data_IF_363799048357
#
_entry.id   IF_363799048357
#
_cell.length_a   1.000
_cell.length_b   1.000
_cell.length_c   1.000
_cell.angle_alpha   90.00
_cell.angle_beta   90.00
_cell.angle_gamma   90.00
#
_symmetry.space_group_name_H-M   'P 1'
#
loop_
_entity.id
_entity.type
_entity.pdbx_description
1 polymer ?
#
# COMPACT_ATOMS: atom_id res chain seq x y z
N UNK A 1 -16.27 -12.68 -0.57
CA UNK A 1 -16.92 -11.83 -1.88
C UNK A 1 -16.79 -10.89 -1.36
N UNK A 2 -15.82 -9.98 -1.81
CA UNK A 2 -15.48 -8.46 -1.76
C UNK A 2 -16.10 -7.84 -2.97
N UNK A 3 -17.12 -7.22 -2.97
CA UNK A 3 -18.16 -6.04 -3.97
C UNK A 3 -17.66 -4.93 -3.34
N UNK A 4 -17.05 -4.28 -5.13
CA UNK A 4 -16.83 -3.33 -4.93
C UNK A 4 -16.74 -2.69 -6.81
N UNK A 5 -17.79 -2.87 -6.96
CA UNK A 5 -17.90 -2.07 -8.22
C UNK A 5 -19.87 -1.91 -8.82
N UNK A 6 -20.48 -0.34 -8.41
CA UNK A 6 -19.57 0.76 -7.86
C UNK A 6 -20.12 0.41 -6.20
N UNK A 7 -19.03 0.88 -5.38
CA UNK A 7 -18.86 0.99 -4.57
C UNK A 7 -18.40 2.46 -3.47
N UNK A 8 -19.45 2.90 -2.54
CA UNK A 8 -18.77 4.36 -1.56
C UNK A 8 -17.43 4.36 -1.67
N UNK A 9 -16.79 3.60 -0.93
CA UNK A 9 -14.91 3.76 -1.14
C UNK A 9 -14.52 4.20 -2.13
N UNK A 10 -15.20 3.36 -3.68
CA UNK A 10 -14.41 4.24 -4.48
C UNK A 10 -14.88 5.39 -5.04
N UNK A 11 -15.37 6.19 -4.35
CA UNK A 11 -15.84 7.66 -4.73
C UNK A 11 -15.33 8.56 -3.73
N UNK A 12 -14.64 8.18 -2.60
CA UNK A 12 -13.65 8.89 -1.76
C UNK A 12 -12.38 10.05 -2.33
N UNK A 13 -13.07 11.35 -2.10
CA UNK A 13 -12.66 12.48 -2.67
C UNK A 13 -11.64 13.09 -1.57
N UNK A 14 -9.84 14.25 -2.15
CA UNK A 14 -10.09 14.92 -1.62
C UNK A 14 -10.59 15.68 -0.64
N UNK A 15 -11.68 16.31 -0.90
CA UNK A 15 -12.01 17.60 -0.59
C UNK A 15 -13.12 16.91 0.59
N UNK A 16 -13.01 15.44 1.13
CA UNK A 16 -13.88 14.66 2.23
C UNK A 16 -12.46 14.61 3.40
N UNK A 17 -11.50 14.84 2.73
CA UNK A 17 -10.29 14.52 3.98
C UNK A 17 -10.63 15.19 5.16
N UNK A 18 -10.50 14.57 6.23
CA UNK A 18 -10.62 15.38 7.85
C UNK A 18 -8.55 15.72 8.13
N UNK A 19 -8.32 16.62 7.52
CA UNK A 19 -7.29 17.01 7.95
C UNK A 19 -6.66 17.29 9.00
N UNK A 20 -7.29 17.74 10.19
CA UNK A 20 -7.05 17.51 11.13
C UNK A 20 -6.93 16.53 12.23
N UNK A 21 -7.88 15.34 11.70
CA UNK A 21 -7.76 14.11 12.49
C UNK A 21 -6.27 13.57 11.85
N UNK A 22 -6.16 13.66 11.02
CA UNK A 22 -4.93 13.08 10.11
C UNK A 22 -3.67 13.43 10.22
N UNK A 23 -3.68 14.62 10.76
CA UNK A 23 -2.19 14.96 11.71
C UNK A 23 -2.11 14.81 12.96
N UNK A 24 -3.41 14.33 13.53
CA UNK A 24 -2.64 13.66 15.07
C UNK A 24 -2.78 12.32 15.45
N UNK A 25 -3.49 12.13 14.11
CA UNK A 25 -2.52 10.16 14.24
C UNK A 25 -1.03 9.72 14.12
N UNK A 26 -0.65 8.74 15.43
CA UNK A 26 0.80 8.55 15.08
C UNK A 26 1.25 7.65 14.05
N UNK A 27 -0.08 6.39 13.76
CA UNK A 27 0.16 5.45 12.69
C UNK A 27 -0.66 5.81 11.52
N UNK A 28 -0.19 5.83 10.31
CA UNK A 28 -1.08 6.14 9.46
C UNK A 28 -1.04 4.69 8.58
N UNK A 29 -2.04 3.88 8.52
CA UNK A 29 -2.05 2.55 8.01
C UNK A 29 -3.19 2.64 6.58
N UNK A 30 -2.37 1.96 5.51
CA UNK A 30 -2.99 1.86 4.44
C UNK A 30 -2.81 0.78 3.43
N UNK A 31 -3.47 0.70 2.35
CA UNK A 31 -3.11 -0.72 1.12
C UNK A 31 -3.67 -0.42 0.09
N UNK A 32 -3.05 -1.49 -0.99
CA UNK A 32 -3.43 -1.38 -2.15
C UNK A 32 -4.59 -0.75 -2.84
N UNK A 33 -5.37 -1.36 -2.14
CA UNK A 33 -7.07 -1.40 -2.57
C UNK A 33 -7.25 -0.09 -3.25
N UNK A 34 -7.58 1.14 -2.45
CA UNK A 34 -7.73 2.46 -2.50
C UNK A 34 -7.02 2.66 -3.96
N UNK A 35 -5.77 2.20 -4.51
CA UNK A 35 -5.06 2.81 -5.83
C UNK A 35 -5.91 2.17 -6.50
N UNK A 36 -6.60 1.30 -7.01
CA UNK A 36 -7.31 1.01 -8.31
C UNK A 36 -7.61 1.79 -9.24
N UNK A 37 -9.13 2.94 -8.01
CA UNK A 37 -9.43 3.92 -9.20
C UNK A 37 -9.55 5.15 -8.65
N UNK A 38 -9.99 6.15 -9.73
CA UNK A 38 -9.99 7.69 -9.44
C UNK A 38 -11.58 7.87 -8.72
N UNK A 39 -11.92 8.76 -8.20
CA UNK A 39 -11.05 9.55 -7.52
C UNK A 39 -10.35 9.09 -6.17
N UNK A 40 -10.37 7.87 -5.89
CA UNK A 40 -10.26 7.42 -4.30
C UNK A 40 -8.64 6.93 -4.72
N UNK A 41 -7.99 7.37 -5.33
CA UNK A 41 -6.49 7.10 -5.35
C UNK A 41 -5.66 8.46 -5.30
N UNK A 42 -6.02 9.57 -6.16
CA UNK A 42 -5.68 10.62 -5.65
C UNK A 42 -6.11 11.24 -4.20
N UNK A 43 -7.24 11.00 -3.77
CA UNK A 43 -7.49 11.00 -2.30
C UNK A 43 -6.31 10.32 -1.20
N UNK A 44 -6.35 9.12 -1.83
CA UNK A 44 -6.02 8.28 -0.94
C UNK A 44 -4.03 8.47 -0.51
N UNK A 45 -3.24 8.95 -1.71
CA UNK A 45 -2.33 9.70 -1.51
C UNK A 45 -1.91 11.23 -1.32
N UNK A 46 -2.57 11.37 -1.30
CA UNK A 46 -2.56 12.94 -0.57
C UNK A 46 -3.24 12.82 1.26
N UNK A 47 -4.46 11.94 1.58
CA UNK A 47 -3.83 11.40 3.03
C UNK A 47 -2.06 11.12 3.54
N UNK A 48 -1.79 10.11 2.68
CA UNK A 48 -0.75 9.58 2.92
C UNK A 48 0.21 10.53 3.17
N UNK A 49 0.18 11.82 2.17
CA UNK A 49 1.38 12.75 2.19
C UNK A 49 0.94 14.19 3.40
N UNK A 50 -0.63 14.00 3.50
CA UNK A 50 -0.35 14.88 5.22
C UNK A 50 -0.08 13.84 6.61
N UNK A 51 -0.62 13.20 6.04
CA UNK A 51 0.09 11.81 7.10
C UNK A 51 1.44 11.88 7.50
N UNK A 52 2.40 11.90 6.87
CA UNK A 52 3.75 11.54 6.34
C UNK A 52 4.30 13.12 7.09
N UNK A 53 3.65 14.25 5.88
CA UNK A 53 4.20 15.77 6.72
C UNK A 53 3.76 16.23 8.38
N UNK A 54 3.17 15.36 8.78
CA UNK A 54 2.41 15.46 10.48
C UNK A 54 3.50 14.62 10.56
N UNK A 55 4.65 13.89 10.69
CA UNK A 55 5.19 13.17 11.23
C UNK A 55 4.78 12.04 11.75
N UNK A 56 3.45 11.43 11.13
CA UNK A 56 3.47 9.78 11.54
C UNK A 56 3.84 8.61 10.98
N UNK A 57 3.96 7.57 11.41
CA UNK A 57 4.60 5.97 10.92
C UNK A 57 3.86 6.07 9.58
N UNK A 58 4.45 5.35 8.28
CA UNK A 58 3.45 5.02 7.60
C UNK A 58 3.66 3.12 7.52
N UNK A 59 2.38 2.68 7.90
CA UNK A 59 2.30 1.74 8.02
C UNK A 59 1.90 0.72 6.60
N UNK A 60 2.44 -0.16 5.85
CA UNK A 60 1.95 -0.33 4.59
C UNK A 60 1.35 -2.07 4.60
N UNK A 61 0.29 -2.44 3.89
CA UNK A 61 -0.26 -4.26 3.60
C UNK A 61 -0.53 -3.76 2.31
N UNK A 62 -0.25 -4.38 1.42
CA UNK A 62 -0.42 -4.27 0.12
C UNK A 62 -1.83 -4.97 0.10
N UNK A 63 -2.17 -6.10 0.66
CA UNK A 63 -3.48 -6.79 0.96
C UNK A 63 -4.32 -7.39 -0.25
N UNK A 64 -3.32 -7.85 -1.38
CA UNK A 64 -3.29 -8.08 -2.61
C UNK A 64 -5.02 -8.11 -3.09
N UNK A 65 -5.65 -7.89 -3.89
CA UNK A 65 -7.54 -9.00 -4.67
C UNK A 65 -6.97 -8.88 -5.96
N UNK A 66 -6.43 -9.64 -6.50
CA UNK A 66 -6.08 -9.70 -7.94
C UNK A 66 -7.27 -9.91 -8.80
N UNK A 67 -8.72 -10.21 -8.40
CA UNK A 67 -9.88 -9.97 -9.32
C UNK A 67 -10.12 -8.62 -9.11
N UNK A 68 -10.08 -7.75 -8.26
CA UNK A 68 -10.27 -6.13 -8.23
C UNK A 68 -9.70 -5.49 -9.35
N UNK A 69 -8.29 -6.01 -9.53
CA UNK A 69 -7.32 -5.31 -10.68
C UNK A 69 -7.47 -5.45 -12.19
N UNK A 70 -7.28 -4.66 -12.82
CA UNK A 70 -7.72 -4.81 -14.11
C UNK A 70 -6.50 -6.12 -14.75
N UNK A 71 -5.17 -5.76 -14.33
CA UNK A 71 -4.30 -7.17 -14.54
C UNK A 71 -3.59 -7.05 -13.69
N UNK A 72 -2.65 -8.24 -13.39
CA UNK A 72 -1.61 -8.57 -12.39
C UNK A 72 -0.49 -7.98 -12.20
N UNK A 73 -0.23 -7.23 -13.92
CA UNK A 73 0.82 -6.52 -14.10
C UNK A 73 0.22 -4.35 -13.37
N UNK A 74 -0.52 -3.95 -13.33
CA UNK A 74 -1.19 -3.09 -13.11
C UNK A 74 -1.17 -3.23 -11.76
N UNK A 75 -1.75 -4.53 -10.52
CA UNK A 75 -1.60 -4.48 -9.32
C UNK A 75 -0.25 -4.30 -9.21
N UNK A 76 1.00 -4.94 -9.40
CA UNK A 76 2.45 -5.11 -9.08
C UNK A 76 2.88 -3.84 -9.31
N UNK A 77 2.64 -3.08 -10.15
CA UNK A 77 3.16 -1.47 -10.47
C UNK A 77 2.20 -0.44 -9.44
N UNK A 78 1.27 -0.40 -9.18
CA UNK A 78 0.47 0.10 -8.35
C UNK A 78 1.14 0.41 -6.59
N UNK A 79 0.99 -1.54 -6.45
CA UNK A 79 1.72 -1.70 -4.90
C UNK A 79 2.91 -1.14 -4.89
N UNK A 80 4.28 -2.18 -5.69
CA UNK A 80 5.65 -0.99 -5.66
C UNK A 80 5.31 0.55 -5.77
N UNK A 81 4.50 1.46 -6.30
CA UNK A 81 4.33 2.65 -6.51
C UNK A 81 4.37 3.75 -5.37
N UNK A 82 3.93 3.13 -4.35
CA UNK A 82 3.83 3.70 -3.10
C UNK A 82 4.55 2.47 -1.77
N UNK A 83 5.22 1.79 -2.28
CA UNK A 83 6.15 0.52 -1.45
C UNK A 83 7.40 1.84 -0.59
N UNK A 84 7.98 2.11 -1.27
CA UNK A 84 8.93 3.14 -0.61
C UNK A 84 8.33 4.46 0.12
N UNK A 85 7.13 4.59 0.02
CA UNK A 85 6.83 5.72 0.86
C UNK A 85 6.71 4.79 2.74
N UNK A 86 6.67 3.56 3.06
CA UNK A 86 6.04 3.00 4.30
C UNK A 86 7.15 3.10 5.21
N UNK A 87 7.63 3.48 6.41
CA UNK A 87 8.15 3.24 7.00
C UNK A 87 8.01 1.72 7.48
N UNK A 88 6.77 1.29 7.82
CA UNK A 88 6.29 -0.20 8.27
C UNK A 88 5.60 -0.86 6.84
N UNK A 89 6.54 -2.61 6.98
CA UNK A 89 5.71 -3.52 5.45
C UNK A 89 5.70 -4.35 5.95
N UNK A 90 4.12 -4.93 6.09
CA UNK A 90 3.43 -5.99 6.48
C UNK A 90 2.94 -6.72 4.83
N UNK A 91 4.18 -7.72 4.53
CA UNK A 91 3.62 -8.67 3.10
C UNK A 91 3.33 -9.96 3.66
N UNK A 92 2.85 -10.97 2.94
CA UNK A 92 2.28 -12.09 2.80
C UNK A 92 3.40 -13.15 2.13
N UNK A 93 3.31 -14.35 2.29
CA UNK A 93 3.91 -15.06 1.74
C UNK A 93 3.68 -15.34 -0.31
N UNK A 94 2.36 -14.91 -0.27
CA UNK A 94 1.51 -15.15 -1.34
C UNK A 94 1.90 -13.74 -1.90
N UNK A 95 2.13 -12.79 -1.39
CA UNK A 95 2.63 -11.47 -1.95
C UNK A 95 3.89 -10.76 -2.09
N UNK A 96 4.34 -11.82 -1.62
CA UNK A 96 6.22 -11.78 -1.75
C UNK A 96 6.56 -12.71 -2.69
N UNK A 97 5.92 -13.82 -3.45
CA UNK A 97 5.39 -14.90 -4.17
C UNK A 97 5.03 -13.92 -6.31
N UNK A 98 4.43 -13.54 -5.74
CA UNK A 98 3.39 -12.67 -6.46
C UNK A 98 4.63 -11.36 -6.90
N UNK A 99 5.20 -10.94 -5.69
CA UNK A 99 5.79 -8.99 -6.58
C UNK A 99 7.36 -9.57 -6.90
N UNK A 100 8.01 -10.55 -6.34
CA UNK A 100 9.17 -10.64 -6.50
C UNK A 100 9.15 -11.33 -8.03
N UNK A 101 10.45 -10.41 -9.05
CA UNK A 101 10.30 -10.88 -10.32
C UNK A 101 11.73 -11.81 -10.50
N UNK A 102 12.66 -11.88 -9.66
CA UNK A 102 13.94 -12.77 -9.76
C UNK A 102 14.34 -13.31 -8.53
N UNK A 103 14.55 -14.20 -7.79
CA UNK A 103 15.24 -14.69 -7.04
C UNK A 103 14.03 -15.97 -6.34
N UNK A 104 14.53 -16.48 -5.31
CA UNK A 104 13.90 -17.23 -4.34
C UNK A 104 12.63 -16.72 -3.65
N UNK A 105 11.58 -17.40 -3.56
CA UNK A 105 10.65 -16.11 -2.70
C UNK A 105 10.47 -17.06 -1.20
N UNK A 106 11.43 -17.99 -1.17
CA UNK A 106 11.46 -18.63 -0.02
C UNK A 106 12.61 -18.42 0.82
N UNK A 107 13.56 -17.90 0.17
CA UNK A 107 14.71 -17.63 0.71
C UNK A 107 14.97 -15.68 1.28
N UNK A 108 15.24 -16.03 2.40
CA UNK A 108 15.63 -14.57 2.99
C UNK A 108 16.10 -13.35 2.66
N UNK A 109 17.41 -13.34 2.07
CA UNK A 109 18.44 -12.87 1.35
C UNK A 109 17.69 -12.49 0.28
N UNK A 110 17.00 -12.87 -0.17
CA UNK A 110 16.44 -13.28 -1.69
C UNK A 110 15.06 -11.79 -1.70
N UNK A 111 14.63 -11.82 -0.73
CA UNK A 111 13.52 -11.50 -0.11
C UNK A 111 13.81 -9.87 0.40
N UNK A 112 14.54 -10.01 1.11
CA UNK A 112 15.24 -8.49 1.79
C UNK A 112 16.10 -7.97 0.60
N UNK A 113 17.05 -8.31 -0.22
CA UNK A 113 17.42 -7.47 -1.72
C UNK A 113 16.77 -7.21 -2.41
N UNK A 114 15.08 -7.76 -2.70
CA UNK A 114 14.17 -7.03 -3.22
C UNK A 114 13.24 -6.02 -2.60
N UNK A 115 12.95 -6.27 -1.21
CA UNK A 115 11.96 -5.55 -0.96
C UNK A 115 12.07 -4.35 0.50
N UNK A 116 13.51 -4.75 1.19
CA UNK A 116 14.22 -3.71 1.84
C UNK A 116 14.66 -2.15 1.32
N UNK A 117 14.67 -1.41 1.49
CA UNK A 117 15.31 -0.10 1.58
C UNK A 117 15.58 0.87 2.18
N UNK A 118 16.50 1.78 1.96
CA UNK A 118 16.77 2.91 3.25
C UNK A 118 15.53 3.56 3.76
N UNK A 119 15.18 3.56 4.68
CA UNK A 119 14.30 4.39 5.39
C UNK A 119 13.33 3.22 5.90
N UNK A 120 12.75 2.01 5.34
CA UNK A 120 12.05 0.73 5.75
C UNK A 120 12.58 0.66 7.16
N UNK A 121 12.10 0.61 8.34
CA UNK A 121 12.23 0.33 9.76
C UNK A 121 11.75 -0.97 9.99
N UNK A 122 10.99 -1.16 9.64
CA UNK A 122 10.75 -2.71 9.93
C UNK A 122 9.87 -3.44 8.64
N UNK A 123 10.33 -4.74 7.97
CA UNK A 123 9.65 -5.61 6.97
C UNK A 123 9.19 -7.03 7.75
N UNK A 124 7.51 -7.07 7.78
CA UNK A 124 7.13 -8.35 8.42
C UNK A 124 6.38 -9.25 6.92
N UNK A 125 6.79 -10.96 6.89
CA UNK A 125 6.59 -11.75 6.00
C UNK A 125 5.65 -12.88 7.06
N UNK A 126 4.50 -12.72 6.62
CA UNK A 126 3.86 -13.75 7.11
C UNK A 126 3.08 -14.50 6.53
#
# INVERSE_FOLDING_TARGET
MFYRNPSADMMFRESELNTRLIKQAKIFHYGSISLISEPCRSTHLAAMKIAKQAGALLSYDPNLRLPLWPSAESAKEAIMSIWKEADIIKVSDNEVEFLMENGDPLNEDDILKTFWFDGLKLLVVT
#
